data_IF_427257792190
#
_entry.id   IF_427257792190
#
_cell.length_a   1.000
_cell.length_b   1.000
_cell.length_c   1.000
_cell.angle_alpha   90.00
_cell.angle_beta   90.00
_cell.angle_gamma   90.00
#
_symmetry.space_group_name_H-M   'P 1'
#
loop_
_entity.id
_entity.type
_entity.pdbx_description
1 polymer ?
#
# COMPACT_ATOMS: atom_id res chain seq x y z
N UNK A 1 30.88 -4.06 9.58
CA UNK A 1 30.39 -2.35 9.17
C UNK A 1 29.84 -1.74 8.51
N UNK A 2 28.06 -2.05 8.14
CA UNK A 2 27.47 -2.13 6.86
C UNK A 2 27.54 -0.54 6.89
N UNK A 3 27.99 -0.12 5.69
CA UNK A 3 27.79 1.34 5.16
C UNK A 3 26.81 1.35 4.43
N UNK A 4 25.34 1.53 5.37
CA UNK A 4 23.92 2.26 4.92
C UNK A 4 24.31 3.60 4.64
N UNK A 5 24.50 4.22 3.12
CA UNK A 5 24.31 5.21 2.54
C UNK A 5 22.48 5.83 3.16
N UNK A 6 22.93 6.54 4.17
CA UNK A 6 21.34 7.43 3.98
C UNK A 6 22.02 8.64 3.56
N UNK A 7 21.62 9.02 2.33
CA UNK A 7 21.86 10.07 1.94
C UNK A 7 20.95 11.39 2.95
N UNK A 8 21.60 11.70 3.18
CA UNK A 8 20.61 13.20 4.49
C UNK A 8 19.37 12.85 5.09
N UNK A 9 19.09 11.80 5.40
CA UNK A 9 18.38 12.19 6.29
C UNK A 9 17.96 12.32 7.73
N UNK A 10 16.77 13.67 7.97
CA UNK A 10 17.07 14.29 8.85
C UNK A 10 16.03 13.39 10.30
N UNK A 11 15.81 12.30 9.96
CA UNK A 11 15.33 11.53 10.97
C UNK A 11 16.49 10.42 11.88
N UNK A 12 16.09 10.84 12.97
CA UNK A 12 17.30 9.88 14.26
C UNK A 12 17.15 8.18 14.04
N UNK A 13 18.34 7.57 13.66
CA UNK A 13 18.62 6.35 13.49
C UNK A 13 17.88 5.68 15.13
N UNK A 14 17.15 5.05 14.63
CA UNK A 14 16.53 3.96 16.07
C UNK A 14 16.42 2.39 16.03
N UNK A 15 16.60 1.72 16.66
CA UNK A 15 16.25 0.16 16.58
C UNK A 15 14.79 0.09 16.62
N UNK A 16 14.69 -1.27 16.01
CA UNK A 16 13.07 -1.72 15.91
C UNK A 16 12.84 -2.84 17.52
N UNK A 17 12.40 -2.02 18.67
CA UNK A 17 12.02 -2.86 19.62
C UNK A 17 10.99 -4.12 20.03
N UNK A 18 10.21 -3.80 19.17
CA UNK A 18 9.02 -4.86 19.44
C UNK A 18 7.98 -4.66 17.93
N UNK A 19 7.31 -5.61 17.55
CA UNK A 19 6.91 -6.07 15.51
C UNK A 19 4.77 -5.74 16.66
N UNK A 20 4.10 -5.25 16.03
CA UNK A 20 2.41 -4.87 16.76
C UNK A 20 1.78 -5.59 15.00
N UNK A 21 0.88 -6.70 15.03
CA UNK A 21 0.29 -7.17 14.37
C UNK A 21 -0.88 -6.47 14.67
N UNK A 22 -1.78 -6.46 13.39
CA UNK A 22 -2.99 -5.77 13.27
C UNK A 22 -3.76 -6.16 11.93
N UNK A 23 -4.93 -5.65 11.97
CA UNK A 23 -5.94 -5.58 10.71
C UNK A 23 -5.92 -4.10 10.09
N UNK A 24 -5.61 -3.82 8.82
CA UNK A 24 -5.90 -2.34 8.53
C UNK A 24 -7.49 -2.01 8.44
N UNK A 25 -7.71 -1.01 8.46
CA UNK A 25 -9.18 -0.61 8.08
C UNK A 25 -9.16 -0.17 7.20
N UNK A 26 -9.99 -0.13 6.28
CA UNK A 26 -10.52 0.49 5.08
C UNK A 26 -10.15 1.80 4.99
N UNK A 27 -10.13 2.65 5.99
CA UNK A 27 -9.72 4.07 6.20
C UNK A 27 -8.29 4.43 6.37
N UNK A 28 -7.73 3.62 6.56
CA UNK A 28 -6.48 3.64 6.91
C UNK A 28 -5.55 3.42 5.71
N UNK A 29 -5.89 2.21 4.90
CA UNK A 29 -5.60 1.92 4.11
C UNK A 29 -5.98 2.96 2.58
N UNK A 30 -6.89 3.95 2.23
CA UNK A 30 -7.17 4.84 1.86
C UNK A 30 -6.14 6.22 1.85
N UNK A 31 -5.84 6.65 3.64
CA UNK A 31 -5.25 7.43 4.11
C UNK A 31 -3.77 7.59 3.72
N UNK A 32 -3.31 6.02 3.68
CA UNK A 32 -1.86 5.42 3.09
C UNK A 32 -1.46 5.98 1.88
N UNK A 33 -2.75 5.68 1.04
CA UNK A 33 -2.37 5.72 -0.44
C UNK A 33 -1.84 6.97 -1.12
N UNK A 34 -1.30 6.95 -2.22
CA UNK A 34 -1.25 7.99 -2.76
C UNK A 34 -2.05 8.22 -4.19
N UNK A 35 -2.44 6.97 -4.57
CA UNK A 35 -3.63 7.22 -5.62
C UNK A 35 -4.78 7.81 -5.32
N UNK A 36 -4.69 8.92 -5.17
CA UNK A 36 -6.35 9.70 -4.75
C UNK A 36 -7.44 8.80 -5.82
N UNK A 37 -8.78 8.72 -4.90
CA UNK A 37 -9.42 8.07 -5.63
C UNK A 37 -9.26 6.44 -6.64
N UNK A 38 -8.41 5.82 -5.69
CA UNK A 38 -7.78 4.54 -6.71
C UNK A 38 -7.27 4.03 -7.98
N UNK A 39 -6.83 3.12 -7.75
CA UNK A 39 -6.36 2.65 -9.06
C UNK A 39 -7.89 2.49 -9.99
N UNK A 40 -8.07 2.70 -10.98
CA UNK A 40 -9.57 3.16 -11.74
C UNK A 40 -9.13 2.41 -13.27
N UNK A 41 -8.08 2.36 -14.04
CA UNK A 41 -7.43 1.82 -14.85
C UNK A 41 -6.62 1.17 -15.24
N UNK A 42 -7.02 -0.29 -16.22
CA UNK A 42 -6.27 -1.17 -15.85
C UNK A 42 -4.93 -1.15 -17.14
N UNK A 43 -4.83 0.10 -18.04
CA UNK A 43 -4.06 -0.11 -18.53
C UNK A 43 -2.67 0.84 -17.81
N UNK A 44 -1.28 0.49 -18.65
CA UNK A 44 0.04 0.74 -18.14
C UNK A 44 0.76 1.71 -18.20
N UNK A 45 0.31 2.47 -19.76
CA UNK A 45 0.52 3.51 -20.37
C UNK A 45 -0.21 4.34 -21.27
N UNK A 46 -0.11 5.62 -21.45
CA UNK A 46 -1.01 6.72 -22.06
C UNK A 46 -0.16 7.35 -22.68
N UNK A 47 -0.04 7.34 -24.03
CA UNK A 47 0.76 8.23 -24.88
C UNK A 47 2.30 7.67 -25.20
N UNK A 48 2.55 6.70 -24.05
CA UNK A 48 4.02 6.67 -23.96
C UNK A 48 4.36 6.34 -22.53
N UNK A 49 3.71 7.31 -21.87
CA UNK A 49 4.22 7.64 -20.78
C UNK A 49 3.55 6.94 -19.45
N UNK A 50 3.27 6.39 -18.62
CA UNK A 50 3.05 5.83 -17.37
C UNK A 50 1.61 6.34 -16.69
N UNK A 51 0.28 5.75 -16.78
CA UNK A 51 -0.84 6.35 -17.19
C UNK A 51 -1.22 6.82 -15.40
N UNK A 52 -1.54 7.85 -15.10
CA UNK A 52 -2.58 8.06 -13.95
C UNK A 52 -4.02 7.28 -13.27
N UNK A 53 -3.68 6.96 -12.11
CA UNK A 53 -4.54 5.84 -11.75
C UNK A 53 -4.66 4.53 -12.63
N UNK A 54 -3.59 4.12 -13.30
CA UNK A 54 -3.47 2.80 -13.60
C UNK A 54 -2.42 2.24 -12.93
N UNK A 55 -2.13 0.97 -13.26
CA UNK A 55 -1.43 0.11 -12.54
C UNK A 55 -0.07 0.36 -12.09
N UNK A 56 0.46 1.34 -13.08
CA UNK A 56 2.11 1.90 -12.93
C UNK A 56 2.07 2.99 -12.75
N UNK A 57 1.18 3.78 -11.94
CA UNK A 57 1.33 5.08 -11.35
C UNK A 57 2.78 5.60 -11.08
N UNK A 58 3.03 6.78 -11.76
CA UNK A 58 4.06 7.20 -11.19
C UNK A 58 4.19 7.73 -10.02
N UNK A 59 3.31 8.50 -9.14
CA UNK A 59 3.59 8.13 -7.31
C UNK A 59 3.35 6.79 -6.69
N UNK A 60 3.54 5.96 -7.47
CA UNK A 60 3.64 4.27 -6.44
C UNK A 60 5.25 3.95 -6.71
N UNK A 61 5.97 4.65 -7.75
CA UNK A 61 7.29 4.11 -7.71
C UNK A 61 7.68 4.76 -9.24
N UNK A 62 9.05 4.44 -9.13
CA UNK A 62 9.58 4.45 -10.42
C UNK A 62 10.46 2.67 -10.52
N UNK A 63 10.39 1.90 -11.92
CA UNK A 63 11.17 1.23 -12.48
C UNK A 63 12.16 1.59 -13.62
N UNK A 64 12.11 2.49 -14.15
CA UNK A 64 13.02 3.13 -15.41
C UNK A 64 14.50 4.15 -14.56
N UNK A 65 15.11 3.57 -14.64
CA UNK A 65 16.66 4.62 -14.33
C UNK A 65 16.78 5.70 -14.38
N UNK A 66 16.11 5.91 -15.89
CA UNK A 66 16.33 7.55 -15.89
C UNK A 66 15.18 8.50 -14.94
N UNK A 67 14.04 7.56 -14.38
CA UNK A 67 12.80 8.35 -13.89
C UNK A 67 12.77 8.83 -12.81
N UNK A 68 12.13 9.27 -11.87
CA UNK A 68 11.59 10.01 -10.45
C UNK A 68 10.77 9.30 -9.81
N UNK A 69 10.07 8.68 -8.90
CA UNK A 69 9.23 8.83 -8.04
C UNK A 69 8.81 10.17 -7.77
N UNK A 70 7.27 10.50 -8.29
CA UNK A 70 6.65 11.69 -7.99
C UNK A 70 6.42 11.87 -6.55
N UNK A 71 6.37 10.85 -5.62
CA UNK A 71 6.09 11.13 -4.40
C UNK A 71 7.43 11.66 -3.77
N UNK A 72 8.46 10.74 -3.73
CA UNK A 72 9.63 11.25 -2.72
C UNK A 72 10.65 11.11 -3.81
N UNK A 73 10.52 11.67 -4.75
CA UNK A 73 11.86 11.89 -5.40
C UNK A 73 12.96 11.22 -5.57
N UNK A 74 12.60 9.62 -5.41
CA UNK A 74 13.70 8.76 -5.55
C UNK A 74 13.19 8.13 -6.44
N UNK A 75 14.92 7.29 -6.85
CA UNK A 75 14.96 6.49 -7.93
C UNK A 75 14.97 4.94 -7.62
N UNK A 76 15.03 4.10 -8.44
CA UNK A 76 14.48 2.77 -8.32
C UNK A 76 15.41 1.96 -7.73
N UNK A 77 16.59 2.43 -6.76
CA UNK A 77 17.03 2.02 -5.82
C UNK A 77 16.50 2.43 -4.39
N UNK A 78 16.06 4.00 -4.39
CA UNK A 78 16.31 4.65 -2.74
C UNK A 78 14.79 4.67 -2.51
N UNK A 79 13.75 4.74 -3.91
CA UNK A 79 12.36 4.73 -3.61
C UNK A 79 11.82 3.23 -2.64
N UNK A 80 11.07 3.30 -1.59
CA UNK A 80 10.97 2.45 -0.88
C UNK A 80 9.29 1.63 -2.08
N UNK A 81 8.70 2.52 -2.51
CA UNK A 81 7.62 2.08 -2.87
C UNK A 81 6.45 2.73 -1.71
N UNK A 82 5.12 3.34 -3.44
CA UNK A 82 3.89 4.15 -2.00
C UNK A 82 2.69 3.10 -2.38
N UNK A 83 2.08 2.87 -1.56
CA UNK A 83 0.82 1.91 -1.87
C UNK A 83 -0.10 2.81 -2.31
N UNK A 84 -0.79 1.68 -3.26
CA UNK A 84 -1.86 1.78 -4.20
C UNK A 84 -3.24 1.70 -3.42
N UNK A 85 -4.50 2.31 -3.64
CA UNK A 85 -5.40 1.06 -3.49
C UNK A 85 -6.30 0.85 -4.44
N UNK A 86 -7.57 0.15 -4.24
CA UNK A 86 -8.55 -0.30 -5.57
C UNK A 86 -10.23 -0.10 -4.60
N UNK A 87 -10.57 0.78 -4.95
CA UNK A 87 -11.89 0.64 -4.19
C UNK A 87 -12.77 -0.31 -5.17
N UNK A 88 -13.26 -0.88 -4.02
CA UNK A 88 -14.27 -2.21 -4.42
C UNK A 88 -15.89 -1.56 -4.41
N UNK A 89 -16.69 -1.98 -5.36
CA UNK A 89 -17.43 -1.42 -6.04
C UNK A 89 -18.84 -1.97 -4.88
N UNK A 90 -18.45 -3.54 -3.81
CA UNK A 90 -19.20 -4.07 -2.84
C UNK A 90 -17.86 -4.93 -1.90
N UNK A 91 -18.16 -4.69 -0.54
CA UNK A 91 -17.34 -5.72 0.24
C UNK A 91 -17.28 -7.60 -0.52
N UNK A 92 -15.99 -7.46 -0.35
CA UNK A 92 -15.81 -8.95 -0.46
C UNK A 92 -15.18 -9.37 0.62
N UNK A 93 -15.10 -11.21 0.86
CA UNK A 93 -14.87 -11.94 1.93
C UNK A 93 -13.20 -12.26 1.55
N UNK A 94 -12.26 -11.81 2.42
CA UNK A 94 -10.80 -12.34 2.27
C UNK A 94 -10.73 -13.55 2.93
N UNK A 95 -10.30 -14.94 1.51
CA UNK A 95 -10.51 -15.91 1.63
C UNK A 95 -9.95 -16.29 2.67
N UNK A 96 -9.05 -15.42 3.48
CA UNK A 96 -7.69 -15.90 4.32
C UNK A 96 -8.70 -15.70 6.33
N UNK A 97 -9.67 -14.88 6.23
CA UNK A 97 -10.40 -14.64 7.32
C UNK A 97 -11.97 -15.07 7.55
N UNK A 98 -12.21 -16.02 6.17
CA UNK A 98 -13.57 -16.49 6.04
C UNK A 98 -13.91 -17.38 7.19
N UNK A 99 -12.96 -18.61 7.69
CA UNK A 99 -13.14 -19.63 8.66
C UNK A 99 -13.27 -18.38 10.17
N UNK A 100 -12.63 -17.46 10.42
CA UNK A 100 -12.71 -16.84 11.45
C UNK A 100 -14.04 -15.86 11.54
N UNK A 101 -14.17 -15.35 10.51
CA UNK A 101 -15.71 -14.69 10.30
C UNK A 101 -16.59 -15.44 10.43
N UNK A 102 -17.05 -16.77 10.00
CA UNK A 102 -17.76 -17.93 10.24
C UNK A 102 -17.97 -18.69 11.55
N UNK A 103 -16.70 -18.13 12.34
CA UNK A 103 -17.13 -19.30 13.51
C UNK A 103 -17.26 -17.64 14.56
N UNK A 104 -16.93 -16.79 14.76
CA UNK A 104 -17.40 -15.63 15.12
C UNK A 104 -18.96 -15.67 15.16
N UNK A 105 -19.73 -15.92 14.12
CA UNK A 105 -20.91 -15.65 13.52
C UNK A 105 -21.46 -16.27 14.20
N UNK A 106 -21.12 -17.57 14.29
CA UNK A 106 -21.95 -18.93 14.86
C UNK A 106 -22.14 -18.73 16.81
N UNK A 107 -20.43 -17.98 17.20
CA UNK A 107 -20.75 -17.31 18.95
C UNK A 107 -21.36 -15.96 18.75
N UNK A 108 -21.46 -15.30 18.03
CA UNK A 108 -22.81 -14.16 18.35
C UNK A 108 -24.02 -14.56 18.09
N UNK A 109 -24.42 -15.51 17.50
CA UNK A 109 -25.84 -16.51 17.37
C UNK A 109 -25.93 -16.99 18.96
N UNK A 110 -25.46 -17.51 19.45
CA UNK A 110 -25.45 -17.94 20.70
C UNK A 110 -25.28 -17.17 22.12
N UNK A 111 -24.80 -16.34 21.78
CA UNK A 111 -24.94 -14.82 22.70
C UNK A 111 -26.67 -13.84 22.72
N UNK A 112 -27.16 -14.50 21.97
CA UNK A 112 -28.55 -13.97 21.92
C UNK A 112 -29.57 -14.82 22.68
N UNK A 113 -29.63 -15.61 23.18
CA UNK A 113 -30.62 -16.37 24.16
C UNK A 113 -29.85 -16.42 25.61
#
# INVERSE_FOLDING_TARGET
>A
MSMIVTSDSKATLRDVKRVQFGILSPDEIRRMSVTEGGVKYPEIYEGGRPKLGGLMDPRQGVIDKMSRCQTCAGNMATCPGHFGHIELAKPVFHVGFLKKILNFWECARVSNF
#
